data_IF_363289966219
#
_entry.id   IF_363289966219
#
_cell.length_a   1.000
_cell.length_b   1.000
_cell.length_c   1.000
_cell.angle_alpha   90.00
_cell.angle_beta   90.00
_cell.angle_gamma   90.00
#
_symmetry.space_group_name_H-M   'P 1'
#
loop_
_entity.id
_entity.type
_entity.pdbx_description
1 polymer ?
#
# COMPACT_ATOMS: atom_id res chain seq x y z
N UNK A 1 -20.52 -10.04 -10.55
CA UNK A 1 -19.30 -9.34 -10.03
C UNK A 1 -18.51 -7.80 -10.40
N UNK A 2 -18.81 -7.26 -9.27
CA UNK A 2 -18.00 -5.68 -8.68
C UNK A 2 -16.77 -5.60 -9.56
N UNK A 3 -16.30 -5.18 -10.78
CA UNK A 3 -15.13 -4.33 -11.03
C UNK A 3 -14.67 -3.97 -10.43
N UNK A 4 -13.25 -4.38 -9.56
CA UNK A 4 -12.08 -3.77 -8.16
C UNK A 4 -12.19 -1.90 -8.81
N UNK A 5 -12.22 -1.00 -8.31
CA UNK A 5 -11.60 -0.10 -9.03
C UNK A 5 -9.85 0.64 -8.99
N UNK A 6 -9.38 -0.15 -8.48
CA UNK A 6 -8.03 -0.34 -7.61
C UNK A 6 -6.79 -1.32 -7.07
N UNK A 7 -6.12 -1.56 -7.33
CA UNK A 7 -5.31 -2.68 -7.59
C UNK A 7 -4.75 -3.20 -6.38
N UNK A 8 -4.51 -1.52 -5.93
CA UNK A 8 -3.76 -1.48 -4.44
C UNK A 8 -3.58 -0.32 -3.60
N UNK A 9 -3.74 0.20 -2.65
CA UNK A 9 -2.98 1.36 -1.98
C UNK A 9 -1.77 1.73 -1.10
N UNK A 10 -1.42 3.01 -1.68
CA UNK A 10 -0.68 3.17 -0.18
C UNK A 10 -1.19 4.39 1.19
N UNK A 11 -1.22 3.56 2.24
CA UNK A 11 -1.14 4.29 3.20
C UNK A 11 0.14 5.36 3.27
N UNK A 12 0.15 6.89 3.75
CA UNK A 12 1.28 7.55 4.12
C UNK A 12 1.75 7.62 5.42
N UNK A 13 2.93 8.47 6.25
CA UNK A 13 3.15 8.21 7.25
C UNK A 13 2.18 9.24 8.11
N UNK A 14 1.73 10.07 6.99
CA UNK A 14 0.23 11.01 7.44
C UNK A 14 -1.04 10.43 7.63
N UNK A 15 -1.24 9.51 7.48
CA UNK A 15 -2.29 8.51 7.17
C UNK A 15 -3.33 9.45 5.96
N UNK A 16 -2.48 9.63 5.19
CA UNK A 16 -3.03 9.65 3.72
C UNK A 16 -3.03 8.61 2.71
N UNK A 17 -4.35 8.37 1.71
CA UNK A 17 -4.72 7.12 0.86
C UNK A 17 -3.59 7.80 -0.51
N UNK A 18 -3.20 7.35 -1.29
CA UNK A 18 -2.89 6.76 -2.46
C UNK A 18 -3.31 5.76 -3.18
N UNK A 19 -4.16 5.67 -4.00
CA UNK A 19 -4.21 4.79 -4.78
C UNK A 19 -3.93 4.20 -6.04
N UNK A 20 -3.68 2.54 -6.34
CA UNK A 20 -3.05 2.62 -7.48
C UNK A 20 -4.44 1.96 -8.68
N UNK A 21 -4.45 2.79 -9.52
CA UNK A 21 -5.48 2.28 -10.32
C UNK A 21 -5.43 1.00 -11.12
N UNK A 22 -6.42 0.06 -11.41
CA UNK A 22 -6.19 -1.01 -12.16
C UNK A 22 -5.17 -1.43 -13.25
N UNK A 23 -5.22 -0.06 -13.59
CA UNK A 23 -4.16 0.10 -15.44
C UNK A 23 -2.82 0.52 -14.93
N UNK A 24 -2.36 0.53 -13.59
CA UNK A 24 -0.80 1.31 -13.67
C UNK A 24 -0.59 -0.17 -12.38
N UNK A 25 0.78 -0.34 -12.48
CA UNK A 25 1.37 -1.10 -11.53
C UNK A 25 1.80 -0.12 -10.49
N UNK A 26 2.24 -0.86 -9.37
CA UNK A 26 2.52 0.37 -8.05
C UNK A 26 4.03 0.76 -8.33
N UNK A 27 4.70 0.55 -9.32
CA UNK A 27 5.88 1.11 -9.85
C UNK A 27 5.79 2.66 -10.61
N UNK A 28 4.45 2.40 -11.59
CA UNK A 28 4.44 3.36 -12.33
C UNK A 28 3.74 4.96 -11.53
N UNK A 29 2.87 4.72 -10.44
CA UNK A 29 3.06 5.85 -9.34
C UNK A 29 3.71 6.13 -8.68
N UNK A 30 5.10 5.37 -8.39
CA UNK A 30 6.24 5.68 -7.37
C UNK A 30 7.07 6.83 -9.16
N UNK A 31 7.04 6.37 -9.99
CA UNK A 31 7.56 6.81 -11.04
C UNK A 31 6.57 8.09 -11.85
N UNK A 32 5.65 8.24 -11.55
CA UNK A 32 4.85 9.10 -11.68
C UNK A 32 4.89 10.02 -11.16
N UNK A 33 4.50 10.27 -9.75
CA UNK A 33 4.65 11.06 -8.74
C UNK A 33 5.25 10.55 -7.54
N UNK A 34 6.65 10.88 -7.74
CA UNK A 34 8.13 10.65 -7.17
C UNK A 34 7.52 11.51 -5.42
N UNK A 35 7.12 12.86 -5.79
CA UNK A 35 7.20 13.70 -4.44
C UNK A 35 5.95 13.19 -3.68
N UNK A 36 5.20 12.22 -3.71
CA UNK A 36 4.02 12.08 -3.07
C UNK A 36 4.87 10.95 -1.96
N UNK A 37 5.59 10.14 -2.42
CA UNK A 37 6.64 9.22 -2.08
C UNK A 37 8.21 9.87 -0.93
N UNK A 38 8.23 11.18 -1.23
CA UNK A 38 9.47 11.93 -0.59
C UNK A 38 10.59 11.86 -1.52
N UNK A 39 10.61 11.54 -2.72
CA UNK A 39 11.45 11.16 -3.76
C UNK A 39 11.68 12.46 -5.00
N UNK A 40 12.86 12.43 -5.78
CA UNK A 40 12.86 13.09 -6.90
C UNK A 40 12.59 12.75 -8.06
N UNK A 41 12.15 12.94 -9.14
CA UNK A 41 12.52 12.50 -10.60
C UNK A 41 13.92 11.84 -10.21
N UNK A 42 15.11 12.81 -10.46
CA UNK A 42 16.25 12.36 -10.79
C UNK A 42 16.48 10.91 -9.69
N UNK A 43 15.94 10.84 -8.39
CA UNK A 43 16.45 10.05 -7.43
C UNK A 43 15.41 8.72 -8.08
N UNK A 44 14.52 8.83 -8.31
CA UNK A 44 14.11 7.41 -9.01
C UNK A 44 14.80 7.12 -10.26
N UNK A 45 14.92 8.24 -11.27
CA UNK A 45 15.79 7.87 -12.46
C UNK A 45 16.91 7.16 -12.50
N UNK A 46 17.95 7.70 -11.38
CA UNK A 46 19.22 7.32 -10.95
C UNK A 46 18.79 6.14 -9.91
N UNK A 47 18.29 5.04 -9.71
CA UNK A 47 18.12 3.89 -9.04
C UNK A 47 17.91 2.84 -9.84
N UNK A 48 17.14 3.23 -10.98
CA UNK A 48 16.95 2.33 -12.47
C UNK A 48 18.37 2.22 -13.17
N UNK A 49 19.34 3.70 -13.35
CA UNK A 49 20.55 3.53 -14.02
C UNK A 49 21.25 2.87 -12.88
N UNK A 50 21.59 2.73 -11.66
CA UNK A 50 22.42 1.91 -10.89
C UNK A 50 22.66 0.66 -11.45
N UNK A 51 21.32 0.17 -11.88
CA UNK A 51 21.11 -1.39 -12.10
C UNK A 51 21.20 -1.49 -13.77
N UNK A 52 21.40 -0.57 -14.20
CA UNK A 52 21.09 -0.82 -15.66
C UNK A 52 19.98 -1.57 -15.76
N UNK A 53 18.56 -1.12 -15.61
CA UNK A 53 17.63 -1.93 -15.74
C UNK A 53 16.58 -0.11 -16.16
N UNK A 54 15.79 -0.70 -17.51
CA UNK A 54 14.39 0.11 -17.76
C UNK A 54 13.91 0.98 -16.76
N UNK A 55 13.62 1.93 -16.89
CA UNK A 55 12.58 3.65 -16.24
C UNK A 55 11.49 2.09 -16.08
N UNK A 56 10.84 1.77 -14.57
CA UNK A 56 9.23 1.25 -14.31
C UNK A 56 9.28 -0.15 -14.44
N UNK A 57 10.91 -1.26 -14.82
CA UNK A 57 10.76 -2.22 -14.86
C UNK A 57 10.93 -2.88 -13.56
N UNK A 58 10.49 -4.05 -13.26
CA UNK A 58 9.73 -4.92 -11.67
C UNK A 58 11.20 -5.83 -11.65
N UNK A 59 12.29 -5.26 -11.74
CA UNK A 59 13.61 -6.03 -10.82
C UNK A 59 13.92 -5.54 -9.79
N UNK A 60 15.60 -5.58 -9.64
CA UNK A 60 15.96 -4.66 -8.87
C UNK A 60 15.78 -3.50 -8.22
N UNK A 61 16.28 -2.73 -9.22
CA UNK A 61 15.72 -1.05 -9.01
C UNK A 61 14.10 -1.53 -8.07
N UNK A 62 13.24 -1.66 -9.18
CA UNK A 62 11.73 -1.66 -7.89
C UNK A 62 12.13 -2.40 -6.95
N UNK A 63 12.69 -3.13 -6.59
CA UNK A 63 12.58 -3.77 -4.74
C UNK A 63 13.90 -3.17 -4.31
N UNK A 64 14.79 -2.15 -4.29
CA UNK A 64 15.50 -0.96 -3.60
C UNK A 64 13.92 -0.25 -3.98
N UNK A 65 13.48 0.66 -4.40
CA UNK A 65 12.54 1.48 -4.42
C UNK A 65 11.47 1.47 -3.22
N UNK A 66 11.16 0.64 -3.42
CA UNK A 66 10.00 0.20 -2.49
C UNK A 66 9.90 -0.60 -1.12
N UNK A 67 11.69 -1.12 -1.20
CA UNK A 67 12.08 -1.05 0.27
C UNK A 67 11.92 0.29 0.62
N UNK A 68 12.55 1.39 0.28
CA UNK A 68 12.99 2.63 0.67
C UNK A 68 11.71 3.20 1.08
N UNK A 69 10.84 2.99 0.28
CA UNK A 69 9.44 3.59 0.11
C UNK A 69 8.75 3.20 1.99
N UNK A 70 9.02 2.14 1.82
CA UNK A 70 8.76 0.93 3.70
C UNK A 70 9.56 2.07 4.38
N UNK A 71 10.57 2.29 4.61
CA UNK A 71 11.43 2.64 5.36
C UNK A 71 11.05 4.22 5.63
N UNK A 72 10.25 4.52 4.85
CA UNK A 72 9.71 6.01 5.34
C UNK A 72 8.75 6.01 5.67
N UNK A 73 8.17 5.14 6.17
CA UNK A 73 6.79 5.20 7.08
C UNK A 73 5.77 4.55 5.82
N UNK A 74 5.71 4.17 4.75
CA UNK A 74 4.70 3.88 3.90
C UNK A 74 4.33 2.29 4.10
N UNK A 75 2.56 2.32 4.30
CA UNK A 75 2.05 1.29 4.16
C UNK A 75 1.32 0.40 2.83
N UNK A 76 2.04 -0.42 1.94
CA UNK A 76 1.16 -0.48 0.52
C UNK A 76 0.27 -1.68 1.05
N UNK A 77 -1.30 -1.90 0.54
CA UNK A 77 -2.34 -2.87 0.94
C UNK A 77 -2.47 -2.82 -0.79
N UNK A 78 -2.15 -4.22 -0.89
CA UNK A 78 -2.66 -4.75 -2.07
C UNK A 78 -3.74 -6.28 -1.84
N UNK A 79 -4.49 -5.83 -3.29
CA UNK A 79 -5.76 -6.75 -3.62
C UNK A 79 -4.80 -8.16 -4.29
N UNK A 80 -5.42 -9.18 -4.17
CA UNK A 80 -4.88 -10.45 -4.39
C UNK A 80 -5.74 -11.16 -4.95
N UNK A 81 -5.71 -12.42 -6.13
CA UNK A 81 -6.84 -12.64 -7.05
C UNK A 81 -7.11 -13.84 -6.07
N UNK A 82 -6.88 -13.99 -5.53
CA UNK A 82 -7.55 -15.40 -3.26
C UNK A 82 -8.15 -14.38 -3.30
N UNK A 83 -8.90 -12.98 -3.60
CA UNK A 83 -10.16 -12.27 -2.71
C UNK A 83 -9.71 -11.89 -1.18
N UNK A 84 -8.46 -11.60 -1.26
CA UNK A 84 -7.93 -10.48 0.26
C UNK A 84 -7.01 -9.83 -0.39
N UNK A 85 -7.05 -8.66 0.90
CA UNK A 85 -5.61 -7.54 1.08
C UNK A 85 -4.82 -8.12 1.75
N UNK A 86 -3.48 -7.26 1.17
CA UNK A 86 -1.97 -7.55 1.91
C UNK A 86 -1.99 -6.42 2.27
N UNK A 87 -1.15 -6.29 3.78
CA UNK A 87 -0.88 -5.06 3.90
C UNK A 87 0.83 -5.53 4.45
N UNK A 88 1.84 -4.50 3.73
CA UNK A 88 3.03 -4.54 3.23
C UNK A 88 3.75 -3.48 3.93
N UNK A 89 4.80 -3.21 5.22
CA UNK A 89 5.46 -2.18 5.22
C UNK A 89 6.66 -2.67 6.27
N UNK A 90 7.79 -2.00 6.63
CA UNK A 90 8.52 -2.34 7.72
C UNK A 90 8.44 -2.19 9.26
N UNK A 91 8.27 -3.20 10.19
CA UNK A 91 8.13 -3.20 11.27
C UNK A 91 6.85 -2.83 11.65
N UNK A 92 5.42 -3.25 11.17
CA UNK A 92 4.30 -3.31 10.96
C UNK A 92 3.60 -3.50 12.17
N UNK A 93 4.05 -4.94 12.56
CA UNK A 93 3.88 -5.48 13.87
C UNK A 93 4.42 -4.38 14.99
N UNK A 94 5.44 -4.05 14.88
CA UNK A 94 6.24 -3.24 15.97
C UNK A 94 5.81 -2.11 16.47
N UNK A 95 4.80 -2.08 15.45
CA UNK A 95 4.11 0.24 15.55
C UNK A 95 2.60 -0.09 15.28
N UNK A 96 2.32 0.68 16.84
CA UNK A 96 1.13 0.79 16.58
C UNK A 96 0.09 1.88 15.57
N UNK A 97 1.09 2.82 15.47
CA UNK A 97 1.10 3.46 14.59
C UNK A 97 0.08 3.34 13.43
N UNK A 98 1.36 2.17 12.98
CA UNK A 98 0.58 1.80 11.50
C UNK A 98 -0.43 0.35 11.35
N UNK A 99 -0.64 0.10 12.54
CA UNK A 99 -1.93 -1.14 12.97
C UNK A 99 -3.39 0.39 12.92
N UNK A 100 -2.99 1.28 14.10
CA UNK A 100 -4.00 2.32 13.51
C UNK A 100 -4.76 2.95 12.29
N UNK A 101 -3.24 2.41 11.26
CA UNK A 101 -3.63 3.81 9.88
C UNK A 101 -4.31 2.25 9.21
N UNK A 102 -3.76 0.95 9.39
CA UNK A 102 -4.64 -0.27 8.28
C UNK A 102 -6.13 -0.23 9.10
N UNK A 103 -6.55 -0.25 10.15
CA UNK A 103 -7.71 -0.18 11.06
C UNK A 103 -8.21 1.11 10.40
N UNK A 104 -8.17 2.35 10.58
CA UNK A 104 -8.89 3.22 9.51
C UNK A 104 -8.80 3.39 7.86
N UNK A 105 -7.80 2.33 7.60
CA UNK A 105 -8.30 2.15 6.08
C UNK A 105 -9.50 1.13 5.98
N UNK A 106 -9.15 -0.04 7.06
CA UNK A 106 -10.76 -1.06 6.79
C UNK A 106 -11.91 -0.24 7.49
N UNK A 107 -12.17 0.48 7.90
CA UNK A 107 -13.43 1.47 8.16
C UNK A 107 -13.93 1.83 7.05
N UNK A 108 -12.62 2.77 6.38
CA UNK A 108 -12.66 3.00 5.19
C UNK A 108 -13.46 2.37 3.88
N UNK A 109 -12.96 1.90 3.34
CA UNK A 109 -13.54 0.32 2.97
C UNK A 109 -14.89 -0.03 3.09
N UNK A 110 -14.90 -0.46 4.29
CA UNK A 110 -16.63 -0.76 4.77
C UNK A 110 -17.54 0.29 5.11
N UNK A 111 -17.58 1.38 4.61
CA UNK A 111 -17.67 2.48 4.45
C UNK A 111 -18.22 2.91 2.65
N UNK A 112 -17.59 2.43 2.01
CA UNK A 112 -17.26 2.74 0.69
C UNK A 112 -17.17 1.35 -0.25
N UNK A 113 -18.08 0.40 -0.33
CA UNK A 113 -17.96 -1.09 -0.45
C UNK A 113 -17.89 -0.98 -2.20
N UNK A 114 -18.43 0.09 -2.91
CA UNK A 114 -18.31 0.25 -3.57
C UNK A 114 -16.76 0.70 -4.71
N UNK A 115 -15.98 0.55 -4.09
CA UNK A 115 -13.74 0.48 -4.19
C UNK A 115 -13.94 -0.41 -4.26
N UNK A 116 -13.61 -1.21 -3.65
CA UNK A 116 -13.84 -2.66 -3.56
C UNK A 116 -14.49 -4.24 -2.81
N UNK A 117 -15.42 -4.00 -3.11
CA UNK A 117 -16.48 -5.44 -2.40
C UNK A 117 -16.31 -5.72 -0.82
N UNK A 118 -16.03 -6.45 -0.55
CA UNK A 118 -16.56 -7.36 0.84
C UNK A 118 -14.39 -7.07 0.77
N UNK A 119 -14.19 -6.58 2.30
CA UNK A 119 -12.82 -6.33 2.88
C UNK A 119 -12.34 -7.15 3.64
N UNK A 120 -11.82 -8.59 3.20
CA UNK A 120 -10.68 -9.93 4.12
C UNK A 120 -9.88 -8.93 3.34
N UNK A 121 -8.77 -9.29 4.75
CA UNK A 121 -7.84 -9.03 4.92
C UNK A 121 -6.72 -10.12 5.46
N UNK A 122 -5.05 -10.10 4.83
CA UNK A 122 -4.52 -10.29 5.65
C UNK A 122 -2.88 -9.05 5.57
N UNK A 123 -2.45 -9.60 6.90
CA UNK A 123 -1.26 -8.45 7.12
C UNK A 123 0.17 -9.19 6.95
N UNK A 124 0.87 -8.71 6.17
CA UNK A 124 2.46 -8.76 6.32
C UNK A 124 3.23 -8.07 6.66
N UNK A 125 4.55 -8.35 7.62
CA UNK A 125 5.18 -7.52 8.11
C UNK A 125 6.45 -8.00 7.48
N UNK A 126 7.03 -7.15 6.86
CA UNK A 126 8.51 -6.85 6.33
C UNK A 126 9.11 -7.28 7.19
N UNK A 127 9.73 -8.06 8.04
CA UNK A 127 10.54 -8.53 8.89
C UNK A 127 11.60 -9.40 8.24
N UNK A 128 12.41 -8.33 7.82
CA UNK A 128 14.13 -9.28 6.88
C UNK A 128 13.34 -9.88 5.41
N UNK A 129 14.39 -9.13 4.37
CA UNK A 129 13.65 -10.06 2.88
C UNK A 129 12.42 -10.42 2.41
N UNK A 130 12.06 -10.26 1.18
CA UNK A 130 10.43 -10.63 0.32
C UNK A 130 10.81 -12.46 0.77
N UNK A 131 10.05 -12.52 2.05
CA UNK A 131 10.06 -14.39 1.87
C UNK A 131 8.35 -14.32 1.46
N UNK A 132 7.62 -14.23 0.35
CA UNK A 132 6.39 -14.96 -0.05
C UNK A 132 6.02 -16.51 0.84
N UNK A 133 6.98 -16.89 1.29
CA UNK A 133 6.89 -18.05 2.05
C UNK A 133 6.04 -18.46 3.63
N UNK A 134 6.57 -17.67 3.96
CA UNK A 134 6.16 -17.09 5.96
C UNK A 134 5.08 -16.14 5.65
N UNK A 135 3.60 -16.70 5.60
CA UNK A 135 3.15 -15.47 6.55
C UNK A 135 2.72 -15.79 7.93
N UNK A 136 2.26 -14.61 8.61
CA UNK A 136 2.37 -14.14 10.02
C UNK A 136 1.23 -15.44 10.66
N UNK A 137 1.43 -15.40 11.89
CA UNK A 137 0.35 -16.30 12.45
C UNK A 137 -1.09 -15.85 12.71
N UNK A 138 -1.57 -16.61 12.58
CA UNK A 138 -3.10 -16.49 12.22
C UNK A 138 -3.86 -15.67 13.85
N UNK A 139 -2.95 -16.18 14.64
CA UNK A 139 -3.56 -15.24 16.23
C UNK A 139 -3.54 -13.85 16.25
N UNK A 140 -2.32 -12.99 15.54
CA UNK A 140 -1.59 -11.61 15.76
C UNK A 140 -2.60 -10.77 14.73
N UNK A 141 -3.02 -11.45 14.05
CA UNK A 141 -4.47 -11.34 12.77
C UNK A 141 -5.89 -10.90 13.43
N UNK A 142 -6.13 -12.15 14.31
CA UNK A 142 -7.15 -12.00 14.83
C UNK A 142 -7.78 -10.89 16.07
N UNK A 143 -6.66 -10.46 16.74
CA UNK A 143 -6.44 -9.27 17.80
C UNK A 143 -6.63 -8.33 17.09
N UNK A 144 -5.74 -7.82 16.10
CA UNK A 144 -5.79 -6.47 15.55
C UNK A 144 -7.62 -6.15 15.05
N UNK A 145 -8.49 -7.32 14.30
CA UNK A 145 -9.62 -7.26 13.89
C UNK A 145 -10.48 -6.79 14.93
N UNK A 146 -10.37 -7.52 15.85
CA UNK A 146 -10.93 -7.07 17.39
C UNK A 146 -11.33 -5.75 17.96
N UNK A 147 -10.00 -5.24 17.82
CA UNK A 147 -9.95 -3.80 18.02
C UNK A 147 -10.19 -2.64 16.81
N UNK A 148 -10.88 -3.17 15.51
CA UNK A 148 -10.41 -1.59 14.36
C UNK A 148 -11.45 -1.28 14.95
N UNK A 149 -12.73 -1.23 15.26
CA UNK A 149 -13.85 -0.30 15.57
C UNK A 149 -12.96 0.78 17.05
N UNK A 150 -12.41 0.38 17.88
CA UNK A 150 -11.57 1.22 18.76
C UNK A 150 -10.61 2.87 17.68
N UNK A 151 -10.05 2.77 16.27
CA UNK A 151 -9.46 3.61 15.59
C UNK A 151 -10.25 4.63 15.22
N UNK A 152 -9.71 6.08 14.64
CA UNK A 152 -10.28 7.24 14.03
C UNK A 152 -9.98 6.97 12.69
N UNK A 153 -10.93 7.02 12.37
CA UNK A 153 -11.03 6.99 10.52
C UNK A 153 -10.27 7.84 9.27
N UNK A 154 -10.00 7.03 8.68
CA UNK A 154 -8.80 7.87 7.50
C UNK A 154 -9.46 8.69 6.48
N UNK A 155 -8.92 10.18 6.34
CA UNK A 155 -9.74 11.22 5.80
C UNK A 155 -8.91 11.36 4.61
N UNK A 156 -9.97 10.81 3.48
CA UNK A 156 -9.63 11.56 2.06
C UNK A 156 -8.85 12.45 1.40
N UNK A 157 -8.00 12.55 1.04
CA UNK A 157 -7.67 14.17 0.20
C UNK A 157 -7.77 14.07 -1.40
N UNK A 158 -7.76 12.79 -1.83
CA UNK A 158 -7.80 12.61 -3.44
C UNK A 158 -9.21 12.98 -3.68
N UNK A 159 -9.64 13.80 -4.62
CA UNK A 159 -10.68 13.85 -5.62
C UNK A 159 -10.34 13.74 -6.83
N UNK A 160 -10.88 12.55 -7.52
CA UNK A 160 -10.67 12.90 -8.77
C UNK A 160 -10.75 14.21 -9.46
N UNK A 161 -9.47 14.45 -10.26
CA UNK A 161 -10.21 16.21 -11.15
C UNK A 161 -11.00 15.48 -11.57
N UNK A 162 -11.91 15.83 -12.03
CA UNK A 162 -13.15 16.15 -13.21
C UNK A 162 -12.36 16.37 -14.13
N UNK A 163 -12.25 15.73 -15.31
CA UNK A 163 -12.22 15.92 -16.45
C UNK A 163 -13.89 16.65 -17.13
N UNK A 164 -13.94 17.60 -16.41
CA UNK A 164 -15.00 18.61 -17.68
C UNK A 164 -14.56 18.47 -18.54
N UNK A 165 -15.21 17.46 -19.33
CA UNK A 165 -15.44 17.39 -20.95
C UNK A 165 -16.90 17.76 -21.26
#
# INVERSE_FOLDING_TARGET
MKRLKYEAFFITPENRLIPVPLCLNHIDVICDHPELFGFTKDYVTEKFKKYNEPLRSEKRARSELMRETYKKGFIRLRYRKDHYWIAESENLFGNEKKREQIAGWIKFMLAHKELNGDAYMEVSELDTAFDETNPPDKESFHYFFSKVNEYPSIEIKYKEEKNDA
#
